data_IF_587664487832
#
_entry.id   IF_587664487832
#
_cell.length_a   1.000
_cell.length_b   1.000
_cell.length_c   1.000
_cell.angle_alpha   90.00
_cell.angle_beta   90.00
_cell.angle_gamma   90.00
#
_symmetry.space_group_name_H-M   'P 1'
#
loop_
_entity.id
_entity.type
_entity.pdbx_description
1 polymer ?
#
# COMPACT_ATOMS: atom_id res chain seq x y z
N UNK A 1 -21.34 -1.16 5.30
CA UNK A 1 -21.47 -1.96 4.22
C UNK A 1 -23.38 -2.15 5.16
N UNK A 2 -23.36 -2.37 5.70
CA UNK A 2 -24.54 -3.00 7.04
C UNK A 2 -25.50 -1.88 7.02
N UNK A 3 -25.48 -1.12 6.05
CA UNK A 3 -27.02 -0.70 5.81
C UNK A 3 -27.84 -0.68 4.79
N UNK A 4 -26.95 -1.53 3.57
CA UNK A 4 -27.58 -1.78 2.56
C UNK A 4 -27.84 -3.33 2.49
N UNK A 5 -28.74 -4.09 2.75
CA UNK A 5 -28.66 -5.28 2.73
C UNK A 5 -28.33 -5.67 1.24
N UNK A 6 -29.32 -5.46 0.42
CA UNK A 6 -29.53 -5.35 -1.01
C UNK A 6 -27.85 -5.65 -1.89
N UNK A 7 -26.94 -4.78 -1.44
CA UNK A 7 -25.55 -4.47 -2.32
C UNK A 7 -24.72 -5.35 -1.31
N UNK A 8 -24.88 -6.28 -0.64
CA UNK A 8 -24.46 -7.26 0.34
C UNK A 8 -24.56 -8.61 -0.62
N UNK A 9 -25.65 -8.56 -0.96
CA UNK A 9 -26.10 -10.04 -1.42
C UNK A 9 -25.62 -9.88 -3.03
N UNK A 10 -25.64 -8.88 -3.72
CA UNK A 10 -24.47 -8.85 -4.86
C UNK A 10 -23.64 -9.04 -4.76
N UNK A 11 -22.35 -9.05 -3.47
CA UNK A 11 -21.37 -9.24 -3.86
C UNK A 11 -21.05 -10.34 -2.91
N UNK A 12 -22.28 -10.92 -2.28
CA UNK A 12 -22.12 -12.50 -1.86
C UNK A 12 -22.02 -13.60 -2.97
N UNK A 13 -22.74 -13.05 -4.17
CA UNK A 13 -23.34 -13.76 -5.20
C UNK A 13 -22.18 -14.03 -6.22
N UNK A 14 -21.26 -13.51 -6.40
CA UNK A 14 -20.22 -13.23 -7.25
C UNK A 14 -19.01 -14.30 -6.50
N UNK A 15 -18.63 -15.24 -7.38
CA UNK A 15 -17.82 -16.34 -6.97
C UNK A 15 -16.09 -15.15 -6.26
N UNK A 16 -15.76 -15.50 -5.29
CA UNK A 16 -14.42 -15.18 -4.62
C UNK A 16 -13.12 -15.02 -5.54
N UNK A 17 -13.47 -16.18 -6.42
CA UNK A 17 -11.89 -16.35 -7.05
C UNK A 17 -12.07 -14.94 -8.25
N UNK A 18 -12.78 -14.56 -8.30
CA UNK A 18 -12.83 -12.95 -9.97
C UNK A 18 -12.94 -12.30 -8.86
N UNK A 19 -13.93 -11.69 -8.03
CA UNK A 19 -14.21 -10.51 -6.52
C UNK A 19 -12.91 -10.29 -6.19
N UNK A 20 -11.55 -11.30 -5.72
CA UNK A 20 -10.81 -11.15 -4.86
C UNK A 20 -9.54 -10.11 -5.62
N UNK A 21 -9.02 -11.04 -6.93
CA UNK A 21 -8.20 -10.49 -7.41
C UNK A 21 -8.81 -9.05 -8.41
N UNK A 22 -9.90 -8.41 -8.81
CA UNK A 22 -10.52 -7.71 -9.52
C UNK A 22 -10.21 -6.63 -7.90
N UNK A 23 -10.73 -6.93 -6.96
CA UNK A 23 -10.65 -5.71 -5.69
C UNK A 23 -9.42 -5.59 -5.48
N UNK A 24 -8.26 -6.33 -5.46
CA UNK A 24 -7.18 -6.00 -5.29
C UNK A 24 -6.22 -5.20 -6.36
N UNK A 25 -6.45 -5.58 -7.64
CA UNK A 25 -5.87 -4.95 -8.37
C UNK A 25 -6.82 -3.79 -8.52
N UNK A 26 -7.79 -2.79 -8.14
CA UNK A 26 -8.45 -1.78 -8.03
C UNK A 26 -7.56 -1.04 -6.46
N UNK A 27 -7.46 -1.77 -5.63
CA UNK A 27 -7.14 -1.32 -4.47
C UNK A 27 -5.72 -1.39 -4.98
N UNK A 28 -4.79 -1.38 -5.43
CA UNK A 28 -3.54 -1.52 -5.89
C UNK A 28 -3.10 -0.57 -6.76
N UNK A 29 -3.97 -0.06 -7.85
CA UNK A 29 -3.92 0.96 -8.66
C UNK A 29 -4.32 2.29 -7.46
N UNK A 30 -5.76 1.98 -6.90
CA UNK A 30 -5.72 3.48 -6.34
C UNK A 30 -4.70 3.93 -4.90
N UNK A 31 -4.15 3.00 -4.66
CA UNK A 31 -3.03 3.11 -3.29
C UNK A 31 -1.78 3.60 -4.23
N UNK A 32 -1.53 3.03 -5.78
CA UNK A 32 -0.34 3.29 -6.37
C UNK A 32 -0.64 5.06 -6.77
N UNK A 33 -1.67 5.25 -7.50
CA UNK A 33 -2.14 6.45 -7.54
C UNK A 33 -1.67 7.46 -6.71
N UNK A 34 -2.35 7.10 -5.50
CA UNK A 34 -2.02 7.85 -3.74
C UNK A 34 -0.86 8.57 -3.92
N UNK A 35 0.03 7.34 -3.35
CA UNK A 35 1.41 7.44 -3.13
C UNK A 35 2.13 8.61 -4.55
N UNK A 36 1.74 8.09 -5.76
CA UNK A 36 2.55 9.12 -6.74
C UNK A 36 1.87 10.83 -6.63
N UNK A 37 0.89 10.55 -6.79
CA UNK A 37 0.14 12.25 -6.52
C UNK A 37 0.04 12.45 -5.86
N UNK A 38 -0.86 12.00 -4.48
CA UNK A 38 -1.13 12.63 -3.12
C UNK A 38 0.24 12.76 -2.08
N UNK A 39 0.85 11.82 -2.55
CA UNK A 39 2.38 12.13 -1.80
C UNK A 39 3.19 12.11 -2.02
N UNK A 40 3.99 11.98 -3.37
CA UNK A 40 5.33 12.28 -3.93
C UNK A 40 5.19 13.64 -4.78
N UNK A 41 4.33 13.63 -5.86
CA UNK A 41 3.77 14.85 -6.41
C UNK A 41 3.47 16.02 -6.09
N UNK A 42 2.76 15.90 -4.88
CA UNK A 42 2.25 16.48 -3.74
C UNK A 42 3.46 17.35 -3.24
N UNK A 43 4.24 16.80 -2.81
CA UNK A 43 5.41 17.46 -1.95
C UNK A 43 6.18 18.05 -2.96
N UNK A 44 6.75 17.59 -4.21
CA UNK A 44 7.46 17.91 -4.84
C UNK A 44 7.38 19.14 -5.47
N UNK A 45 5.90 19.80 -5.86
CA UNK A 45 5.49 20.31 -6.81
C UNK A 45 4.22 21.05 -6.04
N UNK A 46 3.89 21.04 -5.09
CA UNK A 46 2.99 21.81 -4.27
C UNK A 46 3.88 23.35 -3.89
N UNK A 47 3.09 23.94 -3.16
CA UNK A 47 3.58 25.31 -2.75
C UNK A 47 3.34 24.85 -1.57
N UNK A 48 4.43 25.63 -0.70
CA UNK A 48 4.41 25.38 0.85
C UNK A 48 5.06 26.59 1.40
N UNK A 49 4.94 27.15 2.22
CA UNK A 49 5.59 28.01 2.72
C UNK A 49 7.01 27.83 3.09
N UNK A 50 7.20 26.26 3.44
CA UNK A 50 8.79 25.85 3.96
C UNK A 50 9.37 25.63 2.39
N UNK A 51 9.71 25.93 0.85
CA UNK A 51 10.21 25.97 -0.02
C UNK A 51 11.05 24.46 0.06
N UNK A 52 11.89 24.44 1.43
CA UNK A 52 13.19 23.26 1.32
C UNK A 52 12.50 21.98 1.43
N UNK A 53 10.80 22.07 1.65
CA UNK A 53 10.23 20.75 2.03
C UNK A 53 9.61 20.08 0.30
N UNK A 54 10.18 20.91 -0.68
CA UNK A 54 10.13 20.46 -2.10
C UNK A 54 11.04 19.73 -2.42
N UNK A 55 12.08 19.54 -2.10
CA UNK A 55 13.36 19.08 -2.25
C UNK A 55 13.92 18.29 -0.95
N UNK A 56 13.05 17.92 0.32
CA UNK A 56 13.35 17.26 1.02
C UNK A 56 12.75 15.60 0.65
N UNK A 57 13.85 14.58 0.67
CA UNK A 57 13.75 13.27 0.42
C UNK A 57 12.98 12.82 1.33
N UNK A 58 13.03 12.89 2.77
CA UNK A 58 12.62 12.36 3.62
C UNK A 58 10.89 12.70 3.75
N UNK A 59 10.33 14.03 3.75
CA UNK A 59 9.05 14.37 3.51
C UNK A 59 8.51 13.67 1.82
N UNK A 60 9.01 13.21 0.74
CA UNK A 60 8.75 12.56 0.22
C UNK A 60 8.14 10.93 0.17
N UNK A 61 9.78 10.61 1.33
CA UNK A 61 9.10 9.12 1.44
C UNK A 61 8.38 8.67 2.57
N UNK A 62 8.34 9.78 3.40
CA UNK A 62 7.03 9.91 4.37
C UNK A 62 5.41 9.50 4.02
N UNK A 63 5.86 10.62 3.13
CA UNK A 63 4.52 10.98 2.57
C UNK A 63 3.53 10.11 1.57
N UNK A 64 4.86 9.75 0.59
CA UNK A 64 4.50 8.66 0.09
C UNK A 64 4.48 7.64 0.50
N UNK A 65 4.53 6.75 1.40
CA UNK A 65 4.57 5.63 2.37
C UNK A 65 3.26 5.49 2.95
N UNK A 66 2.97 7.05 3.55
CA UNK A 66 1.55 7.10 4.58
C UNK A 66 0.62 7.14 3.48
N UNK A 67 0.84 7.71 2.03
CA UNK A 67 -0.22 8.00 1.21
C UNK A 67 -0.84 6.30 0.87
N UNK A 68 0.33 5.12 0.78
CA UNK A 68 0.12 3.99 0.21
C UNK A 68 -0.47 3.04 1.43
N UNK A 69 -0.30 3.48 2.39
CA UNK A 69 -0.43 3.00 3.85
C UNK A 69 -1.90 2.75 3.84
N UNK A 70 -2.65 3.50 3.34
CA UNK A 70 -4.67 3.85 3.94
C UNK A 70 -4.81 3.86 5.09
N UNK A 71 -5.65 3.58 5.28
CA UNK A 71 -6.67 3.88 6.67
C UNK A 71 -6.07 3.02 8.06
N UNK A 72 -4.84 1.97 7.32
CA UNK A 72 -4.82 0.79 8.33
C UNK A 72 -3.64 1.50 9.46
N UNK A 73 -3.07 2.59 9.12
CA UNK A 73 -2.30 2.83 9.83
C UNK A 73 -3.09 3.66 11.06
N UNK A 74 -3.88 4.65 10.31
CA UNK A 74 -5.19 5.91 11.45
C UNK A 74 -5.85 4.56 12.51
N UNK A 75 -6.04 3.36 11.62
CA UNK A 75 -6.89 1.83 12.62
C UNK A 75 -6.09 1.62 13.95
N UNK A 76 -4.68 1.45 13.34
CA UNK A 76 -3.21 0.93 14.60
C UNK A 76 -3.23 2.15 15.75
N UNK A 77 -3.53 3.25 14.97
CA UNK A 77 -3.22 4.59 16.14
C UNK A 77 -4.04 4.82 17.13
N UNK A 78 -5.40 4.94 16.34
CA UNK A 78 -6.19 5.55 17.29
C UNK A 78 -8.03 4.20 17.65
N UNK A 79 -7.41 3.18 17.03
CA UNK A 79 -8.43 2.12 17.35
C UNK A 79 -9.76 2.45 17.40
N UNK A 80 -10.64 3.09 15.84
CA UNK A 80 -11.37 3.66 15.57
C UNK A 80 -12.28 2.33 15.27
N UNK A 81 -12.15 1.46 15.11
CA UNK A 81 -13.21 0.38 15.11
C UNK A 81 -13.39 -0.59 16.95
N UNK A 82 -12.81 -0.03 17.15
CA UNK A 82 -12.76 -0.30 19.23
C UNK A 82 -13.81 1.02 19.33
N UNK A 83 -14.76 0.79 20.65
CA UNK A 83 -15.69 1.36 21.82
C UNK A 83 -15.25 2.38 22.06
N UNK A 84 -13.73 2.49 22.85
CA UNK A 84 -12.74 3.06 23.41
C UNK A 84 -11.64 3.36 22.42
N UNK A 85 -11.81 5.12 22.21
CA UNK A 85 -10.53 5.25 21.42
C UNK A 85 -9.41 5.48 22.30
N UNK A 86 -8.09 5.11 22.07
CA UNK A 86 -7.07 5.18 22.46
C UNK A 86 -5.86 5.82 21.61
N UNK A 87 -5.00 6.62 22.10
CA UNK A 87 -3.52 7.26 21.34
C UNK A 87 -2.74 5.89 21.10
N UNK A 88 -2.07 5.11 20.60
CA UNK A 88 -1.21 4.21 20.70
C UNK A 88 -0.34 4.52 19.60
N UNK A 89 1.13 4.31 19.86
CA UNK A 89 1.87 3.96 19.09
C UNK A 89 1.67 3.06 18.36
N UNK A 90 1.38 3.64 16.72
CA UNK A 90 1.39 1.81 15.85
C UNK A 90 2.25 1.05 15.79
N UNK A 91 1.90 -0.34 15.65
CA UNK A 91 3.04 -1.30 15.68
C UNK A 91 3.95 -1.07 14.33
N UNK A 92 3.10 -0.94 13.78
CA UNK A 92 3.79 -0.89 12.20
C UNK A 92 5.05 0.02 12.08
N UNK A 93 5.57 0.80 13.43
CA UNK A 93 6.51 1.77 13.46
C UNK A 93 7.54 1.05 13.72
N UNK A 94 7.10 0.01 14.74
CA UNK A 94 8.02 -1.19 15.56
C UNK A 94 8.17 -2.53 14.39
N UNK A 95 7.30 -2.83 13.86
CA UNK A 95 7.53 -3.92 13.17
C UNK A 95 6.57 -3.76 11.50
N UNK A 96 7.51 -3.26 10.96
CA UNK A 96 6.48 -2.50 9.67
C UNK A 96 6.20 -3.78 8.36
N UNK A 97 4.59 -3.29 8.44
CA UNK A 97 3.66 -3.98 7.51
C UNK A 97 3.99 -4.16 6.21
N UNK A 98 3.69 -5.55 5.15
CA UNK A 98 3.68 -5.62 3.84
C UNK A 98 3.46 -4.19 3.56
N UNK A 99 2.27 -3.80 3.64
CA UNK A 99 1.77 -2.83 3.05
C UNK A 99 2.91 -1.46 3.12
N UNK A 100 3.12 -1.55 4.16
CA UNK A 100 4.50 -0.30 4.75
C UNK A 100 5.44 -0.29 3.80
N UNK A 101 6.06 -1.57 3.81
CA UNK A 101 7.06 -1.96 3.15
C UNK A 101 6.62 -1.65 1.66
N UNK A 102 6.01 -2.25 0.77
CA UNK A 102 5.88 -2.07 -0.83
C UNK A 102 5.69 -0.18 -0.96
N UNK A 103 4.87 0.41 -0.33
CA UNK A 103 4.10 1.51 -0.11
C UNK A 103 5.46 2.20 -0.23
N UNK A 104 6.22 2.44 1.17
CA UNK A 104 7.85 2.56 0.77
C UNK A 104 9.06 2.48 -0.13
N UNK A 105 8.77 1.17 -0.56
CA UNK A 105 9.68 0.79 -2.39
C UNK A 105 9.07 1.56 -3.74
N UNK A 106 7.74 1.34 -3.38
CA UNK A 106 7.01 2.06 -4.30
C UNK A 106 7.42 3.70 -4.74
N UNK A 107 7.02 4.49 -3.66
CA UNK A 107 7.62 5.84 -2.84
C UNK A 107 9.19 6.16 -3.51
N UNK A 108 9.73 5.30 -2.92
CA UNK A 108 11.35 5.17 -3.03
C UNK A 108 11.29 5.22 -5.14
N UNK A 109 11.00 3.87 -5.56
CA UNK A 109 11.19 3.68 -6.64
C UNK A 109 10.72 4.88 -7.74
N UNK A 110 9.61 5.14 -7.62
CA UNK A 110 8.75 6.61 -8.45
C UNK A 110 9.96 7.69 -8.03
N UNK A 111 10.08 8.08 -6.65
CA UNK A 111 10.73 9.27 -6.64
C UNK A 111 12.23 9.11 -7.21
N UNK A 112 13.16 7.69 -7.19
CA UNK A 112 14.39 8.12 -7.98
C UNK A 112 14.09 7.94 -9.43
N UNK A 113 13.13 7.86 -9.83
CA UNK A 113 12.75 7.28 -11.62
C UNK A 113 12.71 8.61 -11.82
N UNK A 114 12.06 9.72 -11.36
CA UNK A 114 11.10 10.68 -11.83
C UNK A 114 12.13 12.25 -11.16
N UNK A 115 12.99 12.16 -10.94
CA UNK A 115 13.59 13.11 -9.69
C UNK A 115 14.90 13.21 -10.54
N UNK A 116 14.96 14.55 -10.97
CA UNK A 116 16.32 15.24 -10.86
C UNK A 116 16.86 15.64 -9.98
N UNK A 117 17.76 14.78 -9.88
CA UNK A 117 18.54 15.47 -8.28
C UNK A 117 20.07 15.31 -8.53
N UNK A 118 20.57 16.75 -8.19
CA UNK A 118 21.40 17.21 -8.09
C UNK A 118 21.99 17.11 -6.74
N UNK A 119 22.40 15.59 -6.35
CA UNK A 119 23.13 15.74 -5.14
C UNK A 119 24.65 16.07 -6.01
N UNK A 120 25.45 16.88 -4.80
CA UNK A 120 26.94 16.99 -4.97
C UNK A 120 27.89 16.07 -5.31
N UNK A 121 26.88 14.56 -4.80
CA UNK A 121 28.22 13.43 -5.37
C UNK A 121 27.55 12.75 -6.30
N UNK A 122 26.34 13.15 -6.79
CA UNK A 122 25.96 12.06 -7.83
C UNK A 122 24.53 12.89 -8.56
N UNK A 123 24.89 13.43 -10.39
CA UNK A 123 23.91 13.64 -10.71
C UNK A 123 22.95 12.57 -11.26
N UNK A 124 21.70 12.25 -10.93
CA UNK A 124 20.53 11.45 -11.52
C UNK A 124 19.63 12.32 -12.98
N UNK A 125 19.94 12.10 -13.86
CA UNK A 125 19.12 12.55 -14.77
C UNK A 125 18.03 11.75 -14.90
N UNK A 126 16.65 12.48 -14.73
CA UNK A 126 15.08 11.41 -15.48
C UNK A 126 15.29 10.39 -16.22
N UNK A 127 15.13 9.28 -15.39
CA UNK A 127 15.14 8.45 -16.32
C UNK A 127 13.91 7.98 -17.23
N UNK A 128 12.95 8.66 -16.52
CA UNK A 128 11.88 7.82 -16.88
C UNK A 128 10.63 9.62 -16.88
N UNK A 129 10.04 10.31 -18.10
CA UNK A 129 8.80 11.04 -18.37
C UNK A 129 7.93 10.67 -16.60
N UNK A 130 7.51 11.95 -15.93
CA UNK A 130 6.90 11.46 -14.67
C UNK A 130 5.00 10.41 -14.92
N UNK A 131 4.63 11.17 -16.33
CA UNK A 131 3.78 10.46 -16.46
C UNK A 131 3.77 8.64 -16.87
N UNK A 132 4.92 7.85 -17.30
CA UNK A 132 5.69 6.85 -17.11
C UNK A 132 6.51 6.36 -16.03
N UNK A 133 6.65 7.05 -15.10
CA UNK A 133 7.45 6.71 -14.24
C UNK A 133 5.81 6.18 -13.28
N UNK A 134 4.92 7.13 -13.16
CA UNK A 134 3.56 6.91 -12.34
C UNK A 134 2.52 5.92 -12.70
N UNK A 135 2.73 5.44 -14.17
CA UNK A 135 2.24 4.20 -14.85
C UNK A 135 3.14 3.08 -14.55
N UNK A 136 4.38 3.46 -14.57
CA UNK A 136 4.47 2.01 -14.05
C UNK A 136 5.26 1.43 -12.23
N UNK A 137 5.48 2.78 -11.63
CA UNK A 137 4.92 2.28 -9.74
C UNK A 137 3.83 1.90 -9.84
N UNK A 138 2.35 2.47 -10.58
CA UNK A 138 1.53 1.53 -9.83
C UNK A 138 1.19 0.33 -10.49
N UNK A 139 2.13 -0.05 -11.82
CA UNK A 139 1.76 -1.18 -11.88
C UNK A 139 2.87 -2.37 -11.26
N UNK A 140 4.09 -1.94 -11.08
CA UNK A 140 4.76 -2.30 -9.81
C UNK A 140 3.57 -2.26 -8.32
N UNK A 141 3.21 -1.65 -8.15
CA UNK A 141 2.16 -1.69 -6.67
C UNK A 141 1.15 -2.71 -6.53
N UNK A 142 0.80 -2.85 -8.16
CA UNK A 142 -0.26 -4.04 -8.57
C UNK A 142 -0.07 -4.79 -8.22
N UNK A 143 1.08 -5.76 -9.40
CA UNK A 143 1.79 -6.81 -9.47
C UNK A 143 2.15 -7.04 -8.25
N UNK A 144 2.83 -6.51 -7.18
CA UNK A 144 3.25 -6.85 -5.83
C UNK A 144 2.14 -6.91 -5.05
N UNK A 145 1.00 -6.45 -5.12
CA UNK A 145 -0.51 -7.00 -4.69
C UNK A 145 -1.02 -8.10 -5.24
N UNK A 146 -0.83 -8.23 -6.17
CA UNK A 146 -1.18 -9.60 -6.61
C UNK A 146 -0.43 -10.80 -6.23
N UNK A 147 0.79 -10.32 -5.61
CA UNK A 147 1.44 -11.45 -4.94
C UNK A 147 1.24 -11.51 -3.99
N UNK A 148 0.59 -10.95 -3.67
CA UNK A 148 -0.52 -11.71 -1.92
C UNK A 148 -1.03 -12.50 -1.73
N UNK A 149 -1.63 -12.74 -3.40
CA UNK A 149 -3.07 -13.89 -3.16
C UNK A 149 -2.14 -14.88 -3.40
N UNK A 150 -0.60 -15.25 -4.58
CA UNK A 150 -0.02 -16.19 -4.66
C UNK A 150 0.50 -16.78 -2.82
N UNK A 151 0.53 -16.03 -1.78
CA UNK A 151 0.90 -16.14 -0.53
C UNK A 151 -0.30 -16.68 0.09
N UNK A 152 -0.73 -16.12 -0.21
CA UNK A 152 -2.26 -16.07 0.85
C UNK A 152 -3.09 -17.34 0.43
N UNK A 153 -3.07 -18.09 -0.43
CA UNK A 153 -3.56 -19.44 -1.22
C UNK A 153 -2.73 -20.05 -0.76
N UNK A 154 -1.14 -20.21 -0.62
CA UNK A 154 -0.13 -20.77 0.13
C UNK A 154 -0.26 -20.79 2.29
N UNK A 155 -0.56 -19.85 2.44
CA UNK A 155 -0.93 -19.83 3.65
C UNK A 155 -2.22 -21.10 3.88
N UNK A 156 -3.09 -20.41 3.36
CA UNK A 156 -4.31 -21.54 2.92
C UNK A 156 -4.49 -22.72 3.38
N UNK A 157 -3.65 -22.90 2.26
CA UNK A 157 -2.94 -24.73 1.68
C UNK A 157 -2.40 -25.37 2.89
N UNK A 158 -1.58 -24.36 3.67
CA UNK A 158 -1.05 -25.11 4.85
C UNK A 158 -1.61 -24.94 6.10
N UNK A 159 -2.59 -24.27 6.18
CA UNK A 159 -4.01 -24.82 7.11
C UNK A 159 -4.41 -25.58 7.33
N UNK A 160 -4.95 -25.73 6.17
CA UNK A 160 -6.01 -26.56 5.96
C UNK A 160 -5.10 -28.62 5.71
N UNK A 161 -4.02 -28.90 5.30
CA UNK A 161 -3.17 -29.82 5.48
C UNK A 161 -2.79 -30.14 6.86
N UNK A 162 -2.75 -29.10 7.68
CA UNK A 162 -2.77 -29.37 9.32
C UNK A 162 -3.91 -29.80 10.13
N UNK A 163 -4.76 -28.79 9.44
CA UNK A 163 -5.86 -29.53 10.04
C UNK A 163 -6.47 -31.06 9.74
N UNK A 164 -6.03 -31.40 8.70
CA UNK A 164 -6.00 -32.75 8.61
C UNK A 164 -5.58 -33.80 9.55
N UNK A 165 -3.88 -33.52 9.16
CA UNK A 165 -3.17 -34.20 9.72
C UNK A 165 -2.98 -34.39 11.06
N UNK A 166 -3.94 -33.61 12.15
CA UNK A 166 -4.38 -32.94 13.42
C UNK A 166 -5.44 -34.05 13.84
N UNK A 167 -6.39 -34.48 12.59
CA UNK A 167 -7.78 -35.18 12.99
C UNK A 167 -7.13 -36.57 12.64
N UNK A 168 -6.32 -37.07 11.92
CA UNK A 168 -5.97 -38.41 11.76
C UNK A 168 -4.63 -39.16 13.40
N UNK A 169 -4.36 -37.86 13.85
CA UNK A 169 -3.74 -38.29 15.20
C UNK A 169 -4.58 -38.61 16.60
N UNK A 170 -5.89 -38.84 16.27
CA UNK A 170 -6.75 -38.26 17.40
C UNK A 170 -7.67 -39.46 17.24
N UNK A 171 -7.32 -40.61 16.03
CA UNK A 171 -8.36 -41.82 15.78
C UNK A 171 -6.79 -42.72 16.74
#
# INVERSE_FOLDING_TARGET
>A
MFYFPSFQQFFISIPSSLLDPILLISDGFIRGNAICSSGVDRIRFGTYDNPSLNSSWVAILVCGTLCGCGGGLLESTFQFASPKWTFSTPSAFLNPTYDMKMSFIIALFYALTTSDVQISVMSFTPILDIDQGRALAILGFVGLNLAKLKDSTRIKYWQDTKSVENKDKTQ
#
